data_IF_882232058110
#
_entry.id   IF_882232058110
#
_cell.length_a   1.000
_cell.length_b   1.000
_cell.length_c   1.000
_cell.angle_alpha   90.00
_cell.angle_beta   90.00
_cell.angle_gamma   90.00
#
_symmetry.space_group_name_H-M   'P 1'
#
loop_
_entity.id
_entity.type
_entity.pdbx_description
1 polymer ?
#
# COMPACT_ATOMS: atom_id res chain seq x y z
N UNK A 1 -7.65 -17.23 1.14
CA UNK A 1 -7.57 -15.64 2.48
C UNK A 1 -6.71 -15.50 3.03
N UNK A 2 -6.15 -14.26 3.11
CA UNK A 2 -4.71 -14.02 3.57
C UNK A 2 -5.12 -14.09 5.15
N UNK A 3 -4.41 -14.56 5.87
CA UNK A 3 -4.17 -14.29 7.56
C UNK A 3 -2.91 -14.08 8.20
N UNK A 4 -2.93 -13.05 9.09
CA UNK A 4 -1.39 -12.84 9.86
C UNK A 4 -1.80 -13.29 11.08
N UNK A 5 -0.73 -14.30 11.85
CA UNK A 5 -0.92 -14.84 13.20
C UNK A 5 0.64 -13.78 14.37
N UNK A 6 -0.28 -12.62 15.00
CA UNK A 6 1.09 -12.25 15.60
C UNK A 6 1.01 -13.29 17.10
N UNK A 7 2.28 -13.41 17.37
CA UNK A 7 2.71 -14.40 18.56
C UNK A 7 3.48 -13.43 19.68
N UNK A 8 3.25 -14.00 20.73
CA UNK A 8 4.01 -13.44 21.98
C UNK A 8 3.35 -11.86 21.83
N UNK A 9 1.88 -11.81 21.75
CA UNK A 9 1.69 -10.11 21.98
C UNK A 9 1.30 -9.92 23.55
N UNK A 10 1.56 -8.86 24.04
CA UNK A 10 1.57 -8.56 25.38
C UNK A 10 -0.31 -8.75 26.05
N UNK A 11 -0.16 -9.05 27.07
CA UNK A 11 -1.61 -9.03 27.77
C UNK A 11 -2.41 -7.66 27.24
N UNK A 12 -1.75 -6.92 28.08
CA UNK A 12 -2.01 -5.64 28.22
C UNK A 12 -2.10 -4.66 26.61
N UNK A 13 -1.85 -5.65 25.63
CA UNK A 13 -2.07 -5.14 24.32
C UNK A 13 -3.03 -5.64 23.58
N UNK A 14 -3.47 -6.39 24.08
CA UNK A 14 -4.69 -7.40 23.89
C UNK A 14 -5.94 -6.66 24.28
N UNK A 15 -5.94 -6.57 25.65
CA UNK A 15 -6.79 -5.86 26.46
C UNK A 15 -7.34 -4.85 26.13
N UNK A 16 -6.15 -3.44 25.48
CA UNK A 16 -6.72 -2.27 25.14
C UNK A 16 -7.08 -2.22 23.64
N UNK A 17 -6.82 -3.29 22.75
CA UNK A 17 -7.06 -3.71 21.26
C UNK A 17 -8.59 -4.37 21.69
N UNK A 18 -9.11 -4.62 22.70
CA UNK A 18 -10.08 -5.21 22.80
C UNK A 18 -11.39 -4.20 23.14
N UNK A 19 -10.82 -3.26 24.33
CA UNK A 19 -11.42 -1.99 24.36
C UNK A 19 -11.58 -1.24 23.51
N UNK A 20 -10.83 -0.72 22.59
CA UNK A 20 -10.69 -0.50 21.57
C UNK A 20 -12.03 -1.00 20.44
N UNK A 21 -11.86 -2.00 20.58
CA UNK A 21 -12.83 -2.90 19.35
C UNK A 21 -14.27 -2.16 19.58
N UNK A 22 -14.80 -2.54 21.11
CA UNK A 22 -16.10 -2.35 21.75
C UNK A 22 -16.55 -0.87 21.50
N UNK A 23 -15.22 0.16 21.56
CA UNK A 23 -15.47 1.13 21.46
C UNK A 23 -16.10 1.87 19.97
N UNK A 24 -15.28 0.93 19.31
CA UNK A 24 -15.60 1.41 17.61
C UNK A 24 -16.91 0.60 17.41
N UNK A 25 -17.62 -0.16 17.81
CA UNK A 25 -18.53 -1.20 17.86
C UNK A 25 -17.90 -2.39 16.92
N UNK A 26 -16.88 -3.02 17.21
CA UNK A 26 -16.40 -3.67 15.96
C UNK A 26 -15.87 -4.98 16.89
N UNK A 27 -15.40 -5.87 16.37
CA UNK A 27 -15.14 -7.07 16.71
C UNK A 27 -13.32 -6.78 16.42
N UNK A 28 -12.68 -7.45 17.50
CA UNK A 28 -11.06 -7.30 17.80
C UNK A 28 -10.26 -7.56 16.63
N UNK A 29 -10.91 -8.69 15.58
CA UNK A 29 -10.08 -8.82 14.74
C UNK A 29 -10.44 -7.71 13.34
N UNK A 30 -11.53 -7.55 13.42
CA UNK A 30 -12.08 -6.37 12.73
C UNK A 30 -11.23 -4.74 13.11
N UNK A 31 -10.90 -4.65 14.21
CA UNK A 31 -10.32 -3.39 14.54
C UNK A 31 -8.33 -3.64 14.03
N UNK A 32 -8.33 -4.22 14.77
CA UNK A 32 -6.88 -4.85 14.07
C UNK A 32 -6.59 -4.35 12.57
N UNK A 33 -7.28 -5.28 12.11
CA UNK A 33 -8.19 -5.27 10.25
C UNK A 33 -7.30 -3.75 10.16
N UNK A 34 -8.64 -2.68 10.30
CA UNK A 34 -8.48 -1.25 10.17
C UNK A 34 -7.26 -0.46 10.59
N UNK A 35 -6.70 -0.75 11.66
CA UNK A 35 -5.65 -0.32 12.05
C UNK A 35 -4.47 -0.39 11.38
N UNK A 36 -4.11 -1.65 10.76
CA UNK A 36 -3.50 -2.40 9.54
C UNK A 36 -3.82 -1.39 8.49
N UNK A 37 -4.94 -1.38 7.61
CA UNK A 37 -5.04 -0.92 6.86
C UNK A 37 -4.98 0.68 6.55
N UNK A 38 -5.02 1.32 7.60
CA UNK A 38 -4.73 2.74 8.16
C UNK A 38 -2.83 3.26 7.97
N UNK A 39 -2.63 1.84 8.39
CA UNK A 39 -1.00 2.20 8.16
C UNK A 39 -0.53 1.92 7.31
N UNK A 40 -1.01 1.06 6.65
CA UNK A 40 -0.72 0.63 4.96
C UNK A 40 -0.77 1.47 4.01
N UNK A 41 -1.80 2.34 4.47
CA UNK A 41 -2.84 3.18 3.69
C UNK A 41 -2.67 4.59 4.24
N UNK A 42 -1.56 5.28 4.33
CA UNK A 42 -1.18 6.76 5.32
C UNK A 42 -2.04 7.65 3.86
N UNK A 43 -2.82 8.87 4.97
CA UNK A 43 -3.71 9.87 4.47
C UNK A 43 -2.35 10.38 3.27
N UNK A 44 -3.01 11.07 2.03
CA UNK A 44 -1.84 11.85 1.33
C UNK A 44 -1.51 10.93 0.58
N UNK A 45 -1.47 9.87 0.49
CA UNK A 45 -0.45 9.09 -0.31
C UNK A 45 -0.58 8.64 -1.81
N UNK A 46 0.12 9.48 -3.22
CA UNK A 46 0.04 9.61 -4.08
C UNK A 46 -0.51 7.58 -4.53
N UNK A 47 -1.23 7.48 -5.20
CA UNK A 47 -2.17 6.25 -5.72
C UNK A 47 -1.47 6.67 -7.37
N UNK A 48 -0.11 6.64 -7.28
CA UNK A 48 0.48 7.01 -8.79
C UNK A 48 -0.13 6.33 -10.09
N UNK A 49 -0.27 4.64 -10.14
CA UNK A 49 -1.17 3.80 -11.13
C UNK A 49 -2.62 5.06 -10.93
N UNK A 50 -3.34 4.63 -9.90
CA UNK A 50 -4.51 5.97 -10.85
C UNK A 50 -4.48 7.48 -11.43
N UNK A 51 -2.81 7.72 -10.71
CA UNK A 51 -3.16 9.31 -11.35
C UNK A 51 -2.32 9.07 -12.80
N UNK A 52 -1.30 8.19 -13.04
CA UNK A 52 -1.35 7.81 -13.96
C UNK A 52 -2.19 7.59 -15.20
N UNK A 53 -3.49 6.62 -14.66
CA UNK A 53 -4.73 6.20 -15.45
C UNK A 53 -5.28 7.16 -15.62
N UNK A 54 -5.52 8.32 -15.04
CA UNK A 54 -6.44 9.72 -14.96
C UNK A 54 -5.16 10.49 -16.02
N UNK A 55 -3.93 10.65 -16.05
CA UNK A 55 -3.20 11.48 -17.44
C UNK A 55 -3.64 10.65 -18.57
N UNK A 56 -3.53 9.64 -18.61
CA UNK A 56 -3.60 8.82 -19.74
C UNK A 56 -5.43 8.73 -20.42
N UNK A 57 -5.84 9.10 -19.51
CA UNK A 57 -7.83 8.88 -19.75
C UNK A 57 -7.94 10.66 -20.05
N UNK A 58 -7.32 11.57 -19.56
CA UNK A 58 -7.22 13.03 -20.12
C UNK A 58 -6.91 13.08 -21.39
N UNK A 59 -5.54 12.47 -21.78
CA UNK A 59 -4.65 12.52 -22.52
C UNK A 59 -5.53 11.84 -24.16
N UNK A 60 -6.94 11.18 -23.69
CA UNK A 60 -7.57 10.53 -24.98
C UNK A 60 -7.74 9.13 -24.87
N UNK A 61 -6.40 8.60 -24.13
CA UNK A 61 -6.12 7.20 -24.16
C UNK A 61 -5.47 6.61 -25.07
N UNK A 62 -4.13 6.06 -24.85
CA UNK A 62 -3.20 6.19 -26.10
C UNK A 62 -2.47 4.50 -25.56
N UNK A 63 -2.02 4.12 -26.59
CA UNK A 63 -1.28 3.08 -26.63
C UNK A 63 0.15 2.83 -27.39
N UNK A 64 0.79 3.28 -26.00
CA UNK A 64 2.10 3.05 -26.48
C UNK A 64 2.92 1.88 -26.92
N UNK A 65 3.50 2.39 -28.68
CA UNK A 65 4.55 1.06 -28.81
C UNK A 65 5.80 1.67 -28.64
N UNK A 66 6.06 0.94 -27.25
CA UNK A 66 7.66 1.62 -27.00
C UNK A 66 8.31 0.18 -27.43
N UNK A 67 9.40 0.69 -28.46
CA UNK A 67 10.67 -0.50 -28.40
C UNK A 67 11.28 0.25 -27.84
N UNK A 68 11.82 -0.80 -26.80
CA UNK A 68 13.50 -0.93 -25.93
C UNK A 68 14.78 -1.03 -26.72
N UNK A 69 15.41 0.45 -26.60
CA UNK A 69 16.60 -0.03 -27.34
C UNK A 69 17.48 -0.89 -26.71
N UNK A 70 17.64 -2.10 -27.67
CA UNK A 70 18.98 -2.72 -26.75
C UNK A 70 20.27 -2.35 -27.26
N UNK A 71 20.46 -1.41 -27.58
CA UNK A 71 22.12 -1.23 -28.07
C UNK A 71 23.08 -0.86 -26.66
N UNK A 72 23.92 -1.47 -26.42
CA UNK A 72 24.90 -1.73 -24.87
C UNK A 72 24.72 -0.21 -24.52
N UNK A 73 24.82 0.23 -23.07
CA UNK A 73 24.75 1.45 -22.49
C UNK A 73 26.66 1.81 -22.80
N UNK A 74 26.60 2.95 -23.45
CA UNK A 74 27.82 3.84 -23.10
C UNK A 74 28.76 3.71 -21.79
N UNK A 75 30.48 3.00 -21.68
CA UNK A 75 30.87 2.91 -20.83
C UNK A 75 30.94 4.40 -19.88
N UNK A 76 30.90 4.71 -19.07
CA UNK A 76 31.23 5.67 -18.41
C UNK A 76 32.87 5.96 -18.17
N UNK A 77 33.77 6.24 -18.29
CA UNK A 77 35.09 6.79 -18.42
C UNK A 77 35.13 8.07 -16.75
N UNK A 78 35.50 7.26 -16.26
CA UNK A 78 36.47 8.14 -14.70
C UNK A 78 37.59 8.56 -15.04
N UNK A 79 37.85 9.41 -14.30
CA UNK A 79 38.91 10.62 -14.47
C UNK A 79 39.85 10.13 -13.51
#
# INVERSE_FOLDING_TARGET
MLSITIRNLPEETLRALRVRATLAGRSTEAEVRAILEQAARPEGRIQLGSLLAEIGQQAGGFELVIERDKAPAKPIVFE
#
